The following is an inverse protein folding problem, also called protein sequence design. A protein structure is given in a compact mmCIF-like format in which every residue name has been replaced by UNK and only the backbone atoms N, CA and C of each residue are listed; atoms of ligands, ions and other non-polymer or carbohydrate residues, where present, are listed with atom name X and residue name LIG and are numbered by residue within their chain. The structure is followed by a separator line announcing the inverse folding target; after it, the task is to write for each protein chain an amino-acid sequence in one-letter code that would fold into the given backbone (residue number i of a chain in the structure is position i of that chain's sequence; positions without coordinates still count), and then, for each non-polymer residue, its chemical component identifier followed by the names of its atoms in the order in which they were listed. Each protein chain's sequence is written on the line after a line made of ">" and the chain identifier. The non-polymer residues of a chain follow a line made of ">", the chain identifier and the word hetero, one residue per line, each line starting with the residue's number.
data_IF_300501307232
#
_entry.id   IF_300501307232
#
_cell.length_a   1.000
_cell.length_b   1.000
_cell.length_c   1.000
_cell.angle_alpha   90.00
_cell.angle_beta   90.00
_cell.angle_gamma   90.00
#
_symmetry.space_group_name_H-M   'P 1'
#
loop_
_entity.id
_entity.type
_entity.pdbx_description
1 polymer ?
#
# COMPACT_ATOMS: atom_id res chain seq x y z
N UNK A 1 16.65 -34.08 9.07
CA UNK A 1 17.01 -33.17 10.23
C UNK A 1 16.83 -31.74 9.43
N UNK A 2 15.40 -31.63 9.44
CA UNK A 2 14.78 -30.05 8.70
C UNK A 2 13.65 -29.70 9.28
N UNK A 3 13.43 -29.93 10.64
CA UNK A 3 12.22 -29.65 11.41
C UNK A 3 12.14 -28.86 12.44
N UNK A 4 13.27 -28.25 12.79
CA UNK A 4 13.84 -27.84 14.29
C UNK A 4 14.18 -26.61 14.30
N UNK A 5 14.38 -25.60 12.87
CA UNK A 5 14.24 -24.18 12.73
C UNK A 5 13.33 -23.10 12.63
N UNK A 6 11.91 -23.98 12.36
CA UNK A 6 10.73 -22.55 12.50
C UNK A 6 10.11 -22.76 14.04
N UNK A 7 10.87 -22.93 15.01
CA UNK A 7 9.93 -22.79 16.46
C UNK A 7 10.94 -22.08 17.15
N UNK A 8 12.08 -20.84 16.83
CA UNK A 8 12.70 -19.94 17.45
C UNK A 8 12.28 -18.30 17.44
N UNK A 9 11.87 -18.32 16.12
CA UNK A 9 10.94 -17.16 15.76
C UNK A 9 9.65 -16.78 16.46
N UNK A 10 9.28 -18.33 16.88
CA UNK A 10 7.30 -17.87 17.23
C UNK A 10 7.59 -17.24 18.85
N UNK A 11 8.72 -17.34 19.69
CA UNK A 11 9.00 -16.77 21.10
C UNK A 11 9.12 -15.65 21.61
N UNK A 12 9.67 -14.78 20.02
CA UNK A 12 9.74 -12.81 20.75
C UNK A 12 9.36 -11.92 20.33
N UNK A 13 8.07 -12.99 19.46
CA UNK A 13 6.56 -11.62 19.21
C UNK A 13 5.84 -12.02 20.59
N UNK A 14 5.74 -13.02 21.15
CA UNK A 14 4.75 -12.96 22.33
C UNK A 14 4.71 -11.74 23.17
N UNK A 15 6.32 -11.45 23.45
CA UNK A 15 6.10 -10.14 24.81
C UNK A 15 6.11 -8.92 24.63
N UNK A 16 5.82 -8.73 23.00
CA UNK A 16 5.96 -7.33 23.04
C UNK A 16 4.50 -7.04 22.98
N UNK A 17 3.40 -7.45 22.21
CA UNK A 17 2.38 -7.08 22.17
C UNK A 17 1.39 -6.42 23.82
N UNK A 18 1.80 -7.51 24.77
CA UNK A 18 0.75 -7.60 25.80
C UNK A 18 1.19 -6.14 26.79
N UNK A 19 2.33 -5.43 26.15
CA UNK A 19 2.39 -3.98 26.55
C UNK A 19 1.55 -2.90 26.44
N UNK A 20 0.63 -3.29 25.00
CA UNK A 20 0.25 -1.92 24.29
C UNK A 20 -0.80 -2.02 24.92
N UNK A 21 -1.53 -2.70 25.69
CA UNK A 21 -3.58 -2.63 26.02
C UNK A 21 -3.79 -2.33 27.23
N UNK A 22 -2.62 -1.92 28.29
CA UNK A 22 -2.64 -1.66 29.64
C UNK A 22 -3.29 -0.12 29.76
N UNK A 23 -3.31 1.12 28.66
CA UNK A 23 -3.72 1.93 28.65
C UNK A 23 -4.48 2.74 27.61
N UNK A 24 -5.58 3.07 27.79
CA UNK A 24 -6.11 4.44 27.17
C UNK A 24 -7.87 4.16 27.53
N UNK A 25 -8.48 4.96 28.64
CA UNK A 25 -9.84 5.43 28.49
C UNK A 25 -9.87 6.85 28.52
N UNK A 26 -10.85 7.34 27.46
CA UNK A 26 -11.44 8.74 28.27
C UNK A 26 -12.68 9.17 28.36
N UNK A 27 -13.17 9.97 28.98
CA UNK A 27 -14.35 10.14 29.26
C UNK A 27 -14.80 11.57 28.16
N UNK A 28 -15.97 11.49 28.18
CA UNK A 28 -17.00 12.84 27.49
C UNK A 28 -16.46 14.32 27.68
N UNK A 29 -16.62 15.61 27.15
CA UNK A 29 -17.57 16.18 27.01
C UNK A 29 -17.53 17.06 25.87
N UNK A 30 -18.91 18.02 25.77
CA UNK A 30 -19.19 18.78 24.48
C UNK A 30 -19.47 19.97 24.82
N UNK A 31 -19.61 20.95 23.96
CA UNK A 31 -20.43 22.45 23.60
C UNK A 31 -20.06 23.47 22.56
N UNK A 32 -21.09 23.61 21.40
CA UNK A 32 -20.85 24.80 21.39
C UNK A 32 -21.35 25.82 19.85
N UNK A 33 -22.42 25.52 19.42
CA UNK A 33 -22.99 26.25 18.30
C UNK A 33 -23.09 27.72 17.90
N UNK A 34 -22.81 28.03 17.02
CA UNK A 34 -23.78 29.07 16.38
C UNK A 34 -23.53 30.11 15.09
N UNK A 35 -24.69 30.01 14.44
CA UNK A 35 -25.09 30.46 12.69
C UNK A 35 -24.42 32.05 13.07
N UNK A 36 -24.11 32.51 11.81
CA UNK A 36 -24.57 33.81 11.19
C UNK A 36 -25.26 33.83 9.78
N UNK A 37 -26.26 34.29 9.34
CA UNK A 37 -26.34 34.49 7.96
C UNK A 37 -25.83 35.85 7.33
N UNK A 38 -25.52 36.42 6.32
CA UNK A 38 -25.95 37.48 6.02
C UNK A 38 -25.64 37.66 4.00
N UNK A 39 -26.84 37.78 3.15
CA UNK A 39 -26.49 38.44 2.04
C UNK A 39 -26.26 39.62 1.99
N UNK A 40 -26.21 40.95 1.06
CA UNK A 40 -26.42 40.77 -0.58
C UNK A 40 -26.02 41.81 -1.42
N UNK A 41 -25.64 41.68 -2.29
CA UNK A 41 -26.33 42.91 -3.77
C UNK A 41 -24.88 43.13 -4.39
N UNK A 42 -24.67 42.44 -5.44
CA UNK A 42 -24.77 42.84 -7.11
C UNK A 42 -24.78 44.60 -7.16
N UNK A 43 -24.32 44.64 -8.42
CA UNK A 43 -24.20 46.01 -9.58
C UNK A 43 -23.41 44.90 -10.37
N UNK A 44 -24.33 45.48 -11.93
CA UNK A 44 -23.45 45.61 -12.89
C UNK A 44 -23.64 46.46 -14.01
N UNK A 45 -22.42 46.79 -15.02
CA UNK A 45 -22.70 47.70 -16.10
C UNK A 45 -21.71 46.98 -16.74
N UNK A 46 -21.88 46.35 -18.64
CA UNK A 46 -21.70 46.53 -19.54
C UNK A 46 -20.76 47.85 -20.02
N UNK A 47 -19.95 47.66 -21.51
CA UNK A 47 -20.54 47.30 -22.79
C UNK A 47 -19.46 47.03 -23.43
N UNK A 48 -19.19 46.34 -24.80
CA UNK A 48 -18.99 46.28 -25.88
C UNK A 48 -17.62 46.54 -26.55
N UNK A 49 -17.15 45.43 -27.07
CA UNK A 49 -16.74 44.81 -28.62
C UNK A 49 -15.92 45.98 -29.19
N UNK A 50 -14.97 45.19 -29.47
CA UNK A 50 -14.33 44.91 -31.10
C UNK A 50 -13.66 43.67 -31.59
N UNK A 51 -14.44 43.06 -32.95
CA UNK A 51 -13.79 41.84 -33.96
C UNK A 51 -12.75 42.66 -34.65
N UNK A 52 -11.87 41.79 -35.17
CA UNK A 52 -11.17 41.56 -36.33
C UNK A 52 -9.99 41.38 -36.26
N UNK A 53 -9.24 40.32 -36.97
CA UNK A 53 -8.10 39.98 -38.01
C UNK A 53 -7.37 38.93 -38.18
N UNK A 54 -7.79 37.91 -38.63
CA UNK A 54 -6.65 36.93 -38.91
C UNK A 54 -6.22 37.50 -40.27
N UNK A 55 -4.74 37.08 -40.70
CA UNK A 55 -4.73 35.98 -41.74
C UNK A 55 -3.46 34.78 -41.16
N UNK A 56 -3.72 33.45 -41.99
CA UNK A 56 -2.39 33.00 -42.95
C UNK A 56 -2.21 31.76 -42.08
N UNK A 57 -2.48 30.42 -42.68
CA UNK A 57 -1.98 29.33 -42.89
C UNK A 57 -0.82 29.27 -42.99
N UNK A 58 0.01 28.51 -41.95
CA UNK A 58 1.78 27.64 -42.38
C UNK A 58 1.54 26.23 -42.22
N UNK A 59 1.48 26.19 -43.41
CA UNK A 59 1.79 24.25 -43.44
C UNK A 59 2.97 23.55 -42.21
N UNK A 60 2.50 23.47 -41.39
CA UNK A 60 3.13 22.69 -40.60
C UNK A 60 4.25 21.06 -40.74
N UNK A 61 5.06 21.27 -40.82
CA UNK A 61 6.09 20.07 -41.18
C UNK A 61 5.75 19.21 -39.76
N UNK A 62 4.84 18.29 -39.71
CA UNK A 62 4.69 16.98 -38.97
C UNK A 62 6.10 16.63 -38.69
N UNK A 63 6.97 17.61 -37.84
CA UNK A 63 8.02 16.49 -37.35
C UNK A 63 7.81 15.37 -36.51
N UNK A 64 7.95 14.11 -36.84
CA UNK A 64 7.76 12.73 -36.20
C UNK A 64 9.13 13.20 -35.01
N UNK A 65 8.42 13.24 -34.04
CA UNK A 65 9.11 13.14 -32.60
C UNK A 65 9.16 11.79 -32.29
N UNK A 66 10.44 10.81 -32.52
CA UNK A 66 10.37 9.36 -32.19
C UNK A 66 10.23 9.88 -30.72
N UNK A 67 9.37 9.37 -29.85
CA UNK A 67 9.51 8.99 -28.14
C UNK A 67 10.59 8.16 -28.18
N UNK A 68 11.82 8.27 -28.60
CA UNK A 68 13.10 7.63 -27.70
C UNK A 68 12.81 7.97 -25.98
N UNK A 69 12.61 6.50 -25.47
CA UNK A 69 12.07 6.46 -24.07
C UNK A 69 13.05 6.87 -23.54
N UNK A 70 13.16 8.23 -23.20
CA UNK A 70 14.52 8.73 -22.46
C UNK A 70 14.74 8.29 -20.78
N UNK A 71 14.14 6.83 -20.20
CA UNK A 71 14.34 5.86 -19.50
C UNK A 71 14.00 6.65 -18.09
N UNK A 72 13.96 5.85 -17.31
CA UNK A 72 14.12 6.56 -15.50
C UNK A 72 14.99 6.51 -15.16
N UNK A 73 14.90 7.56 -13.98
CA UNK A 73 16.35 7.97 -13.43
C UNK A 73 15.69 8.34 -11.65
N UNK A 74 16.11 7.13 -11.14
CA UNK A 74 15.98 6.67 -9.80
C UNK A 74 17.28 7.40 -8.53
N UNK A 75 16.70 8.25 -7.55
CA UNK A 75 17.70 8.43 -6.66
C UNK A 75 16.98 8.03 -4.97
N UNK A 76 17.97 7.33 -4.56
CA UNK A 76 17.43 7.08 -3.33
C UNK A 76 18.21 7.61 -2.50
N UNK A 77 17.42 8.34 -1.48
CA UNK A 77 18.03 8.99 -0.14
C UNK A 77 17.78 8.19 0.53
N UNK A 78 19.73 7.74 1.25
CA UNK A 78 19.47 6.93 2.14
C UNK A 78 20.39 7.48 3.59
N UNK A 79 19.46 6.82 4.62
CA UNK A 79 19.25 7.43 5.84
C UNK A 79 20.72 6.56 6.67
N UNK A 80 21.94 7.16 6.67
CA UNK A 80 23.32 7.35 7.60
C UNK A 80 23.03 7.64 8.84
N UNK A 81 22.14 8.27 9.11
CA UNK A 81 22.56 8.94 10.91
C UNK A 81 23.07 7.85 11.57
N UNK A 82 23.18 8.53 12.93
CA UNK A 82 23.65 7.70 14.11
C UNK A 82 22.11 6.71 14.81
N UNK A 83 21.50 6.61 14.12
CA UNK A 83 20.24 5.80 15.38
C UNK A 83 20.14 4.49 14.51
N UNK A 84 20.95 4.60 13.14
CA UNK A 84 20.94 3.29 12.63
C UNK A 84 22.06 2.43 12.91
N UNK A 85 22.46 1.33 13.23
CA UNK A 85 23.38 0.43 13.41
C UNK A 85 23.98 -0.20 12.90
N UNK A 86 25.41 -0.12 12.22
CA UNK A 86 26.27 -0.72 11.13
C UNK A 86 25.35 -2.08 10.64
N UNK A 87 24.89 -2.92 11.47
CA UNK A 87 23.92 -4.20 10.96
C UNK A 87 22.95 -3.89 9.87
N UNK A 88 22.08 -2.47 10.33
CA UNK A 88 20.74 -2.35 9.75
C UNK A 88 21.50 -1.22 8.99
N UNK A 89 22.21 -0.79 8.84
CA UNK A 89 22.82 0.22 7.57
C UNK A 89 23.44 -1.06 6.65
N UNK A 90 23.82 -1.95 6.96
CA UNK A 90 24.37 -3.39 5.42
C UNK A 90 23.22 -3.74 5.15
N UNK A 91 21.84 -3.65 5.76
CA UNK A 91 20.93 -4.66 5.48
C UNK A 91 20.18 -3.31 4.26
N UNK A 92 20.30 -2.10 5.03
CA UNK A 92 19.91 -1.06 4.03
C UNK A 92 20.23 -0.75 2.44
N UNK A 93 21.92 -1.49 2.89
CA UNK A 93 22.62 -1.19 1.17
C UNK A 93 22.80 -2.64 0.39
N UNK A 94 22.11 -3.68 1.38
CA UNK A 94 21.38 -4.62 0.50
C UNK A 94 20.45 -4.98 -0.05
N UNK A 95 19.66 -4.14 0.37
CA UNK A 95 18.23 -3.88 0.07
C UNK A 95 18.32 -3.16 -1.50
N UNK A 96 18.86 -1.60 -1.14
CA UNK A 96 19.70 -0.82 -2.86
C UNK A 96 20.03 -1.60 -3.35
N UNK A 97 20.99 -2.90 -3.10
CA UNK A 97 21.72 -3.28 -4.15
C UNK A 97 21.03 -4.32 -4.86
N UNK A 98 20.43 -5.03 -4.31
CA UNK A 98 19.04 -6.04 -4.82
C UNK A 98 18.20 -5.24 -5.43
N UNK A 99 17.84 -4.18 -5.43
CA UNK A 99 16.84 -3.48 -6.47
C UNK A 99 16.95 -3.33 -7.65
N UNK A 100 18.35 -2.16 -7.60
CA UNK A 100 19.13 -1.96 -8.62
C UNK A 100 19.57 -3.41 -9.64
N UNK A 101 19.63 -4.77 -8.86
CA UNK A 101 20.51 -5.60 -9.62
C UNK A 101 19.23 -6.14 -10.58
N UNK A 102 17.46 -6.16 -9.68
CA UNK A 102 16.47 -6.53 -10.36
C UNK A 102 16.39 -5.93 -11.13
N UNK A 103 16.23 -4.61 -10.68
CA UNK A 103 15.43 -3.64 -11.77
C UNK A 103 16.44 -3.56 -13.16
N UNK A 104 17.71 -3.59 -13.21
CA UNK A 104 18.57 -3.68 -14.43
C UNK A 104 18.15 -4.41 -15.53
N UNK A 105 17.59 -6.03 -14.73
CA UNK A 105 17.50 -7.25 -15.51
C UNK A 105 16.28 -7.15 -16.67
N UNK A 106 15.33 -6.08 -16.23
CA UNK A 106 14.43 -5.84 -16.77
C UNK A 106 13.91 -3.87 -17.71
N UNK A 107 14.34 -3.07 -16.71
CA UNK A 107 14.40 -1.90 -17.25
C UNK A 107 16.02 -1.46 -17.70
N UNK A 108 16.53 -1.75 -18.93
CA UNK A 108 17.80 -1.59 -19.36
C UNK A 108 18.29 -0.01 -19.39
N UNK A 109 17.29 0.87 -19.86
CA UNK A 109 17.25 1.95 -19.59
C UNK A 109 16.76 2.82 -18.40
N UNK A 110 16.94 2.16 -16.94
CA UNK A 110 16.80 2.76 -15.64
C UNK A 110 18.47 3.42 -15.49
N UNK A 111 18.64 4.51 -14.78
CA UNK A 111 19.57 4.74 -14.25
C UNK A 111 19.44 5.20 -13.05
N UNK A 112 20.19 4.76 -12.07
CA UNK A 112 20.11 4.76 -10.44
C UNK A 112 21.26 6.20 -9.95
N UNK A 113 20.82 7.20 -8.86
CA UNK A 113 21.86 7.60 -7.98
C UNK A 113 21.49 7.20 -6.60
N UNK A 114 22.42 7.13 -5.53
CA UNK A 114 22.40 7.27 -4.60
C UNK A 114 23.00 8.57 -3.45
N UNK A 115 22.12 9.41 -2.75
CA UNK A 115 22.70 10.13 -2.16
C UNK A 115 21.96 9.58 -0.68
N UNK A 116 23.49 9.81 0.46
CA UNK A 116 23.45 9.45 1.82
C UNK A 116 23.43 10.43 2.38
N UNK A 117 22.71 10.75 3.83
CA UNK A 117 22.62 11.46 4.85
C UNK A 117 22.84 11.62 5.62
N UNK A 118 23.74 12.56 7.16
CA UNK A 118 24.28 11.75 8.61
C UNK A 118 25.11 13.57 8.91
N UNK A 119 26.10 13.59 9.18
CA UNK A 119 27.16 14.31 9.30
C UNK A 119 26.86 15.48 8.12
N UNK A 120 26.86 14.48 6.94
CA UNK A 120 26.95 15.50 5.58
C UNK A 120 26.13 14.96 4.71
N UNK A 121 25.68 15.70 3.60
CA UNK A 121 25.00 14.98 2.61
C UNK A 121 26.01 14.56 1.41
N UNK A 122 26.22 13.34 1.31
CA UNK A 122 27.08 12.86 0.57
C UNK A 122 26.29 11.89 -0.99
N UNK A 123 26.88 12.15 -2.31
CA UNK A 123 26.63 11.33 -3.02
C UNK A 123 27.64 10.53 -3.47
N UNK A 124 27.03 9.31 -3.57
CA UNK A 124 27.78 7.78 -3.45
C UNK A 124 27.76 7.27 -4.44
N UNK A 125 26.48 7.40 -5.36
CA UNK A 125 26.64 6.75 -6.48
C UNK A 125 25.70 7.91 -7.12
N UNK A 126 26.48 8.50 -8.60
CA UNK A 126 25.48 9.64 -9.75
C UNK A 126 25.01 8.92 -10.64
N UNK A 127 24.08 9.37 -11.57
CA UNK A 127 23.66 8.71 -12.61
C UNK A 127 24.78 8.78 -14.00
N UNK A 128 25.86 8.91 -13.68
CA UNK A 128 26.90 8.62 -14.43
C UNK A 128 27.88 7.30 -14.04
N UNK A 129 27.81 7.13 -13.37
CA UNK A 129 28.42 5.79 -12.43
C UNK A 129 27.42 5.38 -12.70
N UNK A 130 26.33 5.47 -12.73
CA UNK A 130 25.30 4.09 -13.27
C UNK A 130 25.26 3.07 -14.86
N UNK A 131 26.14 3.89 -15.46
CA UNK A 131 26.43 3.58 -16.75
C UNK A 131 27.31 2.45 -16.84
N UNK A 132 28.04 2.16 -15.69
CA UNK A 132 28.30 0.42 -15.59
C UNK A 132 27.86 -0.07 -14.24
N UNK A 133 26.94 -0.78 -14.59
CA UNK A 133 26.07 -1.78 -13.58
C UNK A 133 26.87 -2.57 -12.46
N UNK A 134 27.97 -3.36 -12.97
CA UNK A 134 29.20 -3.80 -12.18
C UNK A 134 29.66 -2.40 -11.13
N UNK A 135 30.80 -1.89 -11.73
CA UNK A 135 30.90 -0.96 -10.95
C UNK A 135 30.28 -0.12 -9.97
N UNK A 136 29.36 0.35 -9.92
CA UNK A 136 27.63 1.03 -9.66
C UNK A 136 27.53 -0.44 -8.13
N UNK A 137 27.34 -1.54 -8.39
CA UNK A 137 27.25 -2.72 -7.29
C UNK A 137 28.02 -2.23 -6.68
N UNK A 138 29.50 -2.34 -6.79
CA UNK A 138 30.79 -2.22 -5.80
C UNK A 138 30.31 -1.27 -5.31
N UNK A 139 30.60 -0.28 -5.54
CA UNK A 139 30.22 0.93 -5.02
C UNK A 139 29.21 1.21 -3.83
N UNK A 140 28.10 0.58 -4.24
CA UNK A 140 26.83 0.42 -3.36
C UNK A 140 27.22 -0.10 -1.81
N UNK A 141 28.20 -1.74 -2.08
CA UNK A 141 29.00 -2.72 -1.11
C UNK A 141 29.84 -1.29 -0.01
N UNK A 142 31.01 -0.58 -1.22
CA UNK A 142 31.63 0.31 -0.55
C UNK A 142 30.95 1.46 0.31
N UNK A 143 29.67 1.48 0.19
CA UNK A 143 29.14 2.87 0.42
C UNK A 143 29.35 2.69 2.86
N UNK A 144 29.94 3.72 3.00
CA UNK A 144 30.22 3.70 4.58
C UNK A 144 29.25 5.08 5.29
N UNK A 145 28.87 4.49 6.77
CA UNK A 145 27.69 5.11 7.48
C UNK A 145 28.67 6.65 7.53
N UNK A 146 28.03 7.35 8.01
CA UNK A 146 27.71 9.11 7.62
C UNK A 146 27.84 8.90 9.62
N UNK A 147 27.05 8.73 9.94
CA UNK A 147 26.67 8.64 11.67
C UNK A 147 25.63 10.26 11.73
N UNK A 148 24.99 10.37 13.07
CA UNK A 148 24.93 11.64 13.52
C UNK A 148 23.64 12.35 13.25
N UNK A 149 23.38 13.00 12.27
CA UNK A 149 22.01 13.50 12.22
C UNK A 149 21.06 13.14 11.12
N UNK A 150 19.38 13.50 10.85
CA UNK A 150 18.64 12.81 10.17
C UNK A 150 18.25 14.04 9.29
N UNK A 151 18.95 14.47 8.19
CA UNK A 151 19.26 15.12 6.91
C UNK A 151 18.36 15.14 5.85
N UNK A 152 17.22 14.48 6.30
CA UNK A 152 16.63 14.04 4.92
C UNK A 152 16.08 15.32 4.01
N UNK A 153 15.43 16.65 4.63
CA UNK A 153 15.11 17.47 3.74
C UNK A 153 16.31 18.20 2.98
N UNK A 154 17.40 18.50 3.50
CA UNK A 154 18.90 18.48 3.52
C UNK A 154 19.30 17.66 1.74
N UNK A 155 19.09 16.54 1.92
CA UNK A 155 19.59 15.36 0.94
C UNK A 155 18.05 15.41 -0.40
N UNK A 156 17.41 15.85 -0.14
CA UNK A 156 15.87 15.85 -1.02
C UNK A 156 16.11 16.96 -1.45
N UNK A 157 16.59 18.03 -1.40
CA UNK A 157 17.24 19.23 -1.87
C UNK A 157 18.62 18.94 -2.83
N UNK A 158 19.38 18.17 -2.63
CA UNK A 158 20.70 17.73 -2.71
C UNK A 158 20.58 16.76 -4.34
N UNK A 159 19.30 16.01 -4.55
CA UNK A 159 19.01 15.26 -5.46
C UNK A 159 18.48 16.26 -6.30
N UNK A 160 17.46 17.02 -6.12
CA UNK A 160 17.29 18.05 -7.12
C UNK A 160 17.81 18.82 -7.48
N UNK A 161 19.09 19.53 -7.24
CA UNK A 161 20.15 20.13 -7.50
C UNK A 161 21.50 19.66 -8.07
N UNK A 162 22.06 18.89 -7.45
CA UNK A 162 23.23 18.16 -8.12
C UNK A 162 23.07 16.15 -8.82
N UNK A 163 21.42 15.63 -8.19
CA UNK A 163 22.00 14.49 -8.91
C UNK A 163 21.00 15.03 -10.30
N UNK A 164 19.46 15.42 -10.49
CA UNK A 164 18.91 15.60 -11.08
C UNK A 164 19.19 16.74 -11.82
N UNK A 165 20.47 17.09 -12.70
CA UNK A 165 20.77 18.02 -13.17
C UNK A 165 21.50 17.63 -14.41
N UNK A 166 21.24 18.63 -15.85
CA UNK A 166 22.00 17.86 -17.05
C UNK A 166 23.76 17.29 -16.94
N UNK A 167 24.24 18.50 -15.78
CA UNK A 167 25.72 18.09 -15.80
C UNK A 167 25.93 17.03 -15.41
N UNK A 168 25.50 16.57 -14.36
CA UNK A 168 25.28 15.15 -13.77
C UNK A 168 24.66 13.98 -14.34
N UNK A 169 24.62 14.03 -15.34
CA UNK A 169 23.83 12.54 -16.44
C UNK A 169 22.67 13.03 -16.25
N UNK A 170 21.40 13.36 -15.58
CA UNK A 170 20.33 13.78 -16.05
C UNK A 170 19.76 13.89 -17.47
N UNK A 171 18.90 13.56 -17.68
CA UNK A 171 18.15 13.52 -19.15
C UNK A 171 16.69 14.37 -18.90
N UNK A 172 16.65 15.45 -19.52
CA UNK A 172 15.33 16.22 -19.82
C UNK A 172 14.01 15.74 -19.74
N UNK A 173 13.74 14.46 -20.33
CA UNK A 173 12.37 13.73 -20.74
C UNK A 173 12.40 12.57 -19.90
N UNK A 174 13.21 12.31 -19.26
CA UNK A 174 13.06 11.06 -18.12
C UNK A 174 12.13 10.88 -17.30
N UNK A 175 11.48 10.13 -16.78
CA UNK A 175 10.46 9.56 -15.56
C UNK A 175 11.49 10.24 -14.31
N UNK A 176 11.65 10.69 -13.24
CA UNK A 176 11.95 10.95 -11.98
C UNK A 176 11.71 10.39 -11.28
N UNK A 177 12.31 9.89 -10.04
CA UNK A 177 11.88 9.25 -8.77
C UNK A 177 12.71 9.21 -7.87
N UNK A 178 12.24 9.43 -6.55
CA UNK A 178 13.03 9.53 -5.41
C UNK A 178 12.62 9.06 -4.68
N UNK A 179 13.51 8.03 -3.52
CA UNK A 179 12.94 6.77 -3.25
C UNK A 179 13.60 7.27 -1.40
N UNK A 180 13.37 7.73 -0.78
CA UNK A 180 13.85 7.98 1.15
C UNK A 180 13.53 6.92 1.80
N UNK A 181 14.59 6.33 2.36
CA UNK A 181 14.42 5.04 3.04
C UNK A 181 15.28 5.92 4.80
N UNK A 182 14.53 5.78 5.53
CA UNK A 182 14.77 6.34 7.06
C UNK A 182 14.03 5.89 8.20
N UNK A 183 15.00 5.83 9.39
CA UNK A 183 14.23 4.76 10.26
C UNK A 183 13.72 6.22 11.80
N UNK A 184 14.09 7.49 11.21
CA UNK A 184 13.78 8.32 12.46
C UNK A 184 12.68 9.50 11.85
N UNK A 185 12.47 10.63 12.43
CA UNK A 185 12.27 12.34 12.28
C UNK A 185 13.16 12.57 11.39
N UNK A 186 13.36 13.78 11.21
CA UNK A 186 14.26 14.90 10.56
C UNK A 186 14.67 15.21 12.11
N UNK A 187 15.89 15.84 11.67
CA UNK A 187 16.43 15.81 13.45
C UNK A 187 17.80 16.60 12.84
N UNK A 188 18.10 18.10 13.07
CA UNK A 188 19.12 18.77 12.60
C UNK A 188 19.61 19.13 11.13
N UNK A 189 18.39 19.33 10.71
CA UNK A 189 18.29 19.10 9.47
C UNK A 189 18.30 21.11 9.21
N UNK A 190 19.30 21.88 8.51
CA UNK A 190 18.82 23.61 8.10
C UNK A 190 17.78 23.81 7.42
N UNK A 191 17.45 22.78 6.60
CA UNK A 191 16.41 23.20 5.50
C UNK A 191 15.14 22.82 6.18
N UNK A 192 13.98 23.24 6.11
CA UNK A 192 12.49 22.56 5.88
C UNK A 192 12.41 21.80 4.80
N UNK A 193 11.45 20.60 5.18
CA UNK A 193 11.12 19.83 4.18
C UNK A 193 10.14 20.62 3.53
N UNK A 194 8.92 21.23 4.11
CA UNK A 194 7.88 22.17 3.19
C UNK A 194 8.74 22.80 1.78
N UNK A 195 9.45 23.55 2.39
CA UNK A 195 10.18 24.79 1.40
C UNK A 195 10.80 23.03 0.19
N UNK A 196 11.79 22.43 0.56
CA UNK A 196 11.95 21.60 -0.60
C UNK A 196 11.24 20.57 -1.79
N UNK A 197 10.03 20.65 -0.64
CA UNK A 197 8.95 19.90 -1.95
C UNK A 197 8.27 20.63 -2.40
N UNK A 198 8.20 22.18 -2.21
CA UNK A 198 7.43 23.38 -3.25
C UNK A 198 8.42 23.73 -4.12
N UNK A 199 9.55 23.29 -4.13
CA UNK A 199 11.09 23.63 -5.05
C UNK A 199 10.57 23.26 -6.56
N UNK A 200 10.44 24.60 -7.73
CA UNK A 200 10.18 23.86 -9.17
C UNK A 200 10.38 22.96 -9.43
N UNK A 201 11.91 22.75 -9.35
CA UNK A 201 12.59 21.07 -9.36
C UNK A 201 11.55 19.79 -9.16
N UNK A 202 11.23 20.09 -8.50
CA UNK A 202 10.34 18.85 -7.55
C UNK A 202 9.07 18.37 -8.45
N UNK A 203 8.63 19.25 -9.61
CA UNK A 203 7.55 18.95 -10.50
C UNK A 203 8.01 17.77 -11.19
N UNK A 204 6.91 16.93 -11.19
CA UNK A 204 6.97 15.35 -12.17
C UNK A 204 7.92 14.64 -11.39
N UNK A 205 8.52 14.69 -10.45
CA UNK A 205 9.65 13.89 -9.66
C UNK A 205 8.44 13.16 -8.71
N UNK A 206 8.81 11.69 -8.87
CA UNK A 206 7.48 10.18 -8.57
C UNK A 206 8.05 10.31 -6.97
N UNK A 207 7.56 10.78 -6.04
CA UNK A 207 8.16 10.34 -4.74
C UNK A 207 7.46 9.03 -3.65
N UNK A 208 8.53 8.15 -3.13
CA UNK A 208 8.43 7.04 -2.49
C UNK A 208 9.02 7.36 -1.09
N UNK A 209 8.46 6.91 -0.05
CA UNK A 209 9.17 7.12 1.11
C UNK A 209 8.98 5.44 2.04
N UNK A 210 9.91 4.89 2.80
CA UNK A 210 10.16 3.90 3.07
C UNK A 210 10.66 4.32 4.48
N UNK A 211 9.38 4.14 5.79
CA UNK A 211 9.80 4.32 6.67
C UNK A 211 10.27 2.84 7.82
N UNK A 212 11.52 2.35 8.66
CA UNK A 212 11.90 1.71 9.24
C UNK A 212 11.98 1.67 10.83
N UNK A 213 11.05 0.32 11.33
CA UNK A 213 11.23 0.77 12.71
C UNK A 213 10.37 1.62 13.57
N UNK A 214 10.52 1.45 14.73
CA UNK A 214 9.66 1.91 15.70
C UNK A 214 10.34 3.60 16.02
N UNK A 215 11.21 4.20 15.23
CA UNK A 215 11.69 5.90 14.95
C UNK A 215 10.45 6.69 14.33
N UNK A 216 10.01 5.49 13.40
CA UNK A 216 9.00 6.27 12.40
C UNK A 216 7.50 5.48 13.27
N UNK A 217 7.74 4.23 13.13
CA UNK A 217 6.18 3.65 13.39
C UNK A 217 5.41 4.42 14.73
N UNK A 218 6.43 4.16 16.03
CA UNK A 218 5.72 4.97 16.76
C UNK A 218 5.40 6.52 17.48
N UNK A 219 5.97 7.22 16.40
CA UNK A 219 6.44 8.51 15.92
C UNK A 219 5.38 9.38 15.06
N UNK A 220 4.58 10.09 15.32
CA UNK A 220 3.41 10.66 14.49
C UNK A 220 3.99 11.82 13.57
N UNK A 221 4.53 12.77 14.07
CA UNK A 221 5.66 13.02 13.38
C UNK A 221 6.48 13.08 12.27
N UNK A 222 7.24 11.79 12.95
CA UNK A 222 8.08 11.35 11.17
C UNK A 222 6.78 10.45 10.31
N UNK A 223 5.72 9.89 11.06
CA UNK A 223 4.67 9.17 9.97
C UNK A 223 4.08 10.31 9.38
N UNK A 224 4.00 11.56 9.76
CA UNK A 224 3.58 13.11 8.89
C UNK A 224 4.76 12.89 7.68
N UNK A 225 5.96 13.41 8.22
CA UNK A 225 7.56 13.84 7.80
C UNK A 225 7.68 13.10 6.43
N UNK A 226 7.18 11.43 6.43
CA UNK A 226 7.61 10.04 5.30
C UNK A 226 6.16 10.20 4.50
N UNK A 227 5.14 11.10 4.74
CA UNK A 227 3.32 10.79 4.56
C UNK A 227 3.68 11.89 3.80
N UNK A 228 4.12 13.04 4.02
CA UNK A 228 4.38 14.26 3.13
C UNK A 228 5.60 13.95 2.04
N UNK A 229 6.96 13.31 2.44
CA UNK A 229 7.35 13.32 1.48
C UNK A 229 6.68 12.44 0.11
N UNK A 230 6.41 11.42 0.61
CA UNK A 230 5.68 10.50 -0.25
C UNK A 230 4.86 11.44 -1.38
N UNK A 231 4.27 10.70 -2.61
CA UNK A 231 3.24 11.26 -3.40
C UNK A 231 1.96 10.25 -2.76
N UNK A 232 0.71 10.09 -2.73
CA UNK A 232 -0.33 9.60 -2.53
C UNK A 232 -0.12 7.49 -3.02
N UNK A 233 -0.33 6.72 -1.75
CA UNK A 233 -0.25 5.53 -2.08
C UNK A 233 1.43 4.62 -1.38
N UNK A 234 2.76 6.23 -1.56
CA UNK A 234 3.65 5.89 -1.83
C UNK A 234 4.72 6.01 -0.39
N UNK A 235 3.98 5.71 0.53
CA UNK A 235 4.41 5.66 1.55
C UNK A 235 4.44 4.45 2.51
N UNK A 236 5.38 3.69 2.69
CA UNK A 236 5.65 2.43 2.95
C UNK A 236 6.33 2.23 4.74
N UNK A 237 5.94 1.24 5.35
CA UNK A 237 6.46 1.16 6.36
C UNK A 237 6.49 -0.43 6.60
N UNK A 238 8.49 -0.78 7.19
CA UNK A 238 8.31 -1.81 7.48
C UNK A 238 8.95 -2.26 9.06
N UNK A 239 8.86 -3.10 9.87
CA UNK A 239 8.95 -3.10 11.27
C UNK A 239 10.42 -3.31 11.65
N UNK A 240 11.57 -3.09 10.93
CA UNK A 240 12.88 -3.28 10.45
C UNK A 240 13.10 -3.77 9.52
N UNK A 241 14.62 -3.37 9.43
CA UNK A 241 15.28 -3.74 8.49
C UNK A 241 15.35 -4.83 7.47
N UNK A 242 15.14 -6.17 8.68
CA UNK A 242 15.15 -7.25 7.91
C UNK A 242 13.73 -7.61 6.83
N UNK A 243 13.44 -6.62 7.04
CA UNK A 243 11.32 -6.78 7.09
C UNK A 243 11.53 -5.71 5.35
N UNK A 244 12.83 -4.79 5.03
CA UNK A 244 12.76 -4.68 3.52
C UNK A 244 12.96 -5.58 2.42
N UNK A 245 13.03 -7.05 2.96
CA UNK A 245 12.65 -7.92 1.67
C UNK A 245 10.94 -8.08 1.32
N UNK A 246 10.33 -7.67 2.33
CA UNK A 246 9.12 -8.07 2.23
C UNK A 246 8.28 -7.15 1.08
N UNK A 247 9.01 -5.55 1.06
CA UNK A 247 8.64 -4.60 0.01
C UNK A 247 9.24 -4.52 -1.44
N UNK A 248 10.60 -5.45 -1.20
CA UNK A 248 11.14 -5.09 -2.56
C UNK A 248 11.06 -5.74 -3.96
N UNK A 249 10.31 -6.63 -4.06
CA UNK A 249 9.70 -6.69 -5.11
C UNK A 249 8.16 -5.79 -5.41
N UNK A 250 7.60 -5.51 -4.85
CA UNK A 250 6.72 -4.63 -4.85
C UNK A 250 7.04 -3.15 -5.18
N UNK A 251 8.34 -2.64 -5.14
CA UNK A 251 9.02 -1.43 -5.31
C UNK A 251 9.62 -1.76 -7.05
N UNK A 252 10.07 -2.74 -6.67
CA UNK A 252 11.00 -3.01 -8.27
C UNK A 252 9.41 -3.08 -9.56
N UNK A 253 8.72 -3.70 -8.90
CA UNK A 253 7.41 -3.61 -10.44
C UNK A 253 7.13 -2.10 -10.28
N UNK A 254 7.07 -1.77 -9.35
CA UNK A 254 6.53 -0.13 -9.14
C UNK A 254 7.32 0.94 -9.98
N UNK A 255 8.88 1.02 -9.98
CA UNK A 255 9.76 1.24 -10.45
C UNK A 255 9.59 1.26 -11.94
N UNK A 256 9.92 0.21 -12.28
CA UNK A 256 9.96 -0.44 -13.69
C UNK A 256 8.57 0.26 -14.58
N UNK A 257 7.30 0.49 -13.75
CA UNK A 257 6.36 0.75 -14.62
C UNK A 257 5.69 -0.38 -15.35
N UNK A 258 6.45 -1.46 -15.09
CA UNK A 258 5.28 -2.86 -15.50
C UNK A 258 4.10 -2.78 -15.10
N UNK A 259 3.19 -3.13 -16.33
CA UNK A 259 1.86 -2.78 -15.34
C UNK A 259 1.44 -4.27 -14.88
N UNK A 260 1.68 -4.18 -13.03
CA UNK A 260 1.23 -4.77 -12.13
C UNK A 260 0.07 -3.81 -12.05
N UNK A 261 -0.85 -5.15 -12.59
CA UNK A 261 -2.35 -4.16 -12.78
C UNK A 261 -2.98 -4.42 -10.97
N UNK A 262 -2.33 -4.84 -10.06
CA UNK A 262 -2.33 -4.95 -8.75
C UNK A 262 -3.24 -6.10 -8.02
N UNK A 263 -3.73 -6.07 -6.63
CA UNK A 263 -4.50 -7.26 -5.95
C UNK A 263 -5.76 -6.35 -5.79
N UNK A 264 -6.80 -7.25 -5.70
CA UNK A 264 -8.02 -6.60 -5.37
C UNK A 264 -8.60 -8.21 -4.66
N UNK A 265 -9.02 -7.24 -3.40
CA UNK A 265 -9.22 -8.04 -2.25
C UNK A 265 -10.63 -8.37 -1.68
N UNK A 266 -11.43 -8.85 -2.42
CA UNK A 266 -12.75 -8.74 -1.79
C UNK A 266 -13.09 -9.43 -0.29
N UNK A 267 -13.40 -8.76 0.67
CA UNK A 267 -14.40 -9.48 1.88
C UNK A 267 -15.50 -10.20 1.66
N UNK A 268 -15.83 -11.42 2.16
CA UNK A 268 -17.57 -11.48 2.16
C UNK A 268 -17.79 -11.76 3.60
N UNK A 269 -18.66 -11.00 4.29
CA UNK A 269 -18.52 -10.84 5.47
C UNK A 269 -19.78 -11.32 6.02
N UNK A 270 -19.75 -12.55 6.78
CA UNK A 270 -20.96 -13.05 7.14
C UNK A 270 -21.77 -11.83 8.43
N UNK A 271 -22.56 -10.92 7.82
CA UNK A 271 -23.78 -10.21 9.00
C UNK A 271 -24.70 -10.90 9.31
N UNK A 272 -25.01 -12.23 8.91
CA UNK A 272 -26.22 -12.71 9.42
C UNK A 272 -26.71 -12.56 11.19
N UNK A 273 -27.80 -13.56 11.30
CA UNK A 273 -28.42 -13.40 12.77
C UNK A 273 -27.95 -14.21 13.96
N UNK A 274 -26.84 -15.20 13.79
CA UNK A 274 -26.22 -16.12 14.27
C UNK A 274 -24.82 -15.02 15.15
N UNK A 275 -24.87 -14.18 14.30
CA UNK A 275 -23.61 -13.57 15.15
C UNK A 275 -23.91 -12.85 16.71
N UNK A 276 -23.24 -12.77 17.35
CA UNK A 276 -23.27 -11.62 18.54
C UNK A 276 -22.68 -10.76 17.99
N UNK A 277 -23.32 -9.86 18.56
CA UNK A 277 -22.91 -8.04 18.37
C UNK A 277 -21.20 -8.23 18.55
N UNK A 278 -20.52 -8.57 19.42
CA UNK A 278 -19.13 -8.77 20.16
C UNK A 278 -18.32 -9.18 18.90
N UNK A 279 -18.62 -9.98 18.72
CA UNK A 279 -18.57 -11.40 17.41
C UNK A 279 -18.43 -10.62 16.39
N UNK A 280 -19.37 -10.05 15.36
CA UNK A 280 -19.06 -9.07 14.93
C UNK A 280 -17.98 -7.69 14.95
N UNK A 281 -18.26 -7.38 15.83
CA UNK A 281 -17.06 -6.14 15.74
C UNK A 281 -15.78 -7.34 15.46
N UNK A 282 -15.22 -8.07 16.04
CA UNK A 282 -14.32 -8.80 16.37
C UNK A 282 -13.75 -9.51 14.98
N UNK A 283 -14.70 -9.45 13.92
CA UNK A 283 -15.11 -9.63 12.66
C UNK A 283 -14.40 -8.70 11.60
N UNK A 284 -15.10 -7.25 12.09
CA UNK A 284 -14.48 -6.23 11.15
C UNK A 284 -13.47 -5.64 11.71
N UNK A 285 -13.08 -5.90 13.01
CA UNK A 285 -11.66 -5.56 13.19
C UNK A 285 -10.20 -6.65 13.12
N UNK A 286 -10.52 -7.65 12.77
CA UNK A 286 -9.67 -8.67 11.42
C UNK A 286 -9.76 -8.24 10.40
N UNK A 287 -10.75 -8.08 9.54
CA UNK A 287 -10.79 -7.15 8.27
C UNK A 287 -9.90 -5.37 8.38
N UNK A 288 -9.53 -4.94 9.28
CA UNK A 288 -9.52 -3.56 9.74
C UNK A 288 -7.87 -4.37 9.59
N UNK A 289 -7.20 -4.83 10.23
CA UNK A 289 -6.49 -5.23 10.85
C UNK A 289 -5.36 -5.94 9.62
N UNK A 290 -5.87 -6.90 8.35
CA UNK A 290 -5.78 -7.68 7.50
C UNK A 290 -5.83 -6.27 5.97
N UNK A 291 -6.67 -5.45 5.93
CA UNK A 291 -6.39 -4.11 5.58
C UNK A 291 -5.07 -3.29 6.09
N UNK A 292 -5.07 -3.08 7.10
CA UNK A 292 -3.62 -1.99 7.51
C UNK A 292 -2.83 -2.65 7.06
N UNK A 293 -2.46 -3.91 7.23
CA UNK A 293 -1.39 -4.73 7.47
C UNK A 293 -0.52 -5.18 6.07
N UNK A 294 -1.53 -5.07 5.00
CA UNK A 294 -1.59 -5.46 4.03
C UNK A 294 -1.03 -4.28 3.00
N UNK A 295 -1.56 -2.96 3.17
CA UNK A 295 -1.16 -1.38 2.24
C UNK A 295 0.08 -1.35 3.21
N UNK A 296 0.75 -1.97 4.21
CA UNK A 296 2.17 -1.84 4.66
C UNK A 296 3.17 -2.25 3.53
N UNK A 297 2.94 -3.50 3.26
CA UNK A 297 3.54 -4.34 1.94
C UNK A 297 2.77 -4.15 0.38
N UNK A 298 1.69 -4.29 -0.13
CA UNK A 298 1.08 -4.27 -0.92
C UNK A 298 1.04 -2.61 -1.78
N UNK A 299 1.68 -2.62 -2.91
CA UNK A 299 1.46 -1.18 -3.89
C UNK A 299 0.81 -0.71 -4.29
N UNK A 300 0.04 -1.88 -4.79
CA UNK A 300 -1.40 -2.20 -5.93
C UNK A 300 -2.10 -2.92 -5.34
N UNK A 301 -2.45 -3.00 -3.69
CA UNK A 301 -3.76 -3.72 -3.41
C UNK A 301 -5.31 -2.60 -2.91
N UNK A 302 -6.27 -3.10 -3.67
CA UNK A 302 -7.55 -2.35 -3.44
C UNK A 302 -8.13 -3.65 -2.73
N UNK A 303 -9.21 -3.10 -1.81
CA UNK A 303 -10.04 -4.07 -1.05
C UNK A 303 -11.17 -3.40 -1.76
N UNK A 304 -12.05 -4.55 -1.04
CA UNK A 304 -13.88 -4.60 -1.08
C UNK A 304 -14.08 -5.15 -0.06
N UNK A 305 -15.32 -4.34 0.46
CA UNK A 305 -15.77 -5.67 1.35
C UNK A 305 -17.74 -5.89 1.30
N UNK A 306 -18.00 -6.45 1.07
CA UNK A 306 -19.67 -7.33 0.93
C UNK A 306 -19.82 -8.03 1.95
N UNK A 307 -20.83 -7.20 2.51
CA UNK A 307 -21.89 -7.88 3.77
C UNK A 307 -22.84 -9.08 3.26
N UNK A 308 -22.95 -9.94 4.11
CA UNK A 308 -24.84 -11.06 3.64
C UNK A 308 -25.33 -10.64 4.78
N UNK A 309 -26.69 -11.24 4.21
CA UNK A 309 -27.44 -11.48 5.40
C UNK A 309 -28.82 -11.16 4.71
N UNK A 310 -29.82 -10.40 5.51
CA UNK A 310 -30.88 -10.27 5.27
C UNK A 310 -31.10 -9.31 3.35
N UNK A 311 -30.15 -8.73 3.30
CA UNK A 311 -29.65 -8.14 1.58
C UNK A 311 -28.28 -8.83 1.57
N UNK A 312 -28.00 -8.55 0.64
CA UNK A 312 -26.30 -8.15 -0.20
C UNK A 312 -25.72 -6.93 0.03
N UNK A 313 -25.01 -6.36 0.83
CA UNK A 313 -24.70 -5.11 0.47
C UNK A 313 -23.21 -4.59 0.44
N UNK A 314 -22.95 -3.87 -0.55
CA UNK A 314 -21.34 -3.33 -0.52
C UNK A 314 -21.25 -2.36 0.49
N UNK A 315 -20.34 -2.52 1.57
CA UNK A 315 -19.77 -1.77 2.46
C UNK A 315 -18.76 -0.89 2.05
N UNK A 316 -17.75 -1.43 0.99
CA UNK A 316 -16.75 -0.73 0.57
C UNK A 316 -16.52 -1.34 -0.93
N UNK A 317 -16.20 -0.37 -1.80
CA UNK A 317 -16.22 -0.68 -3.06
C UNK A 317 -14.55 -0.24 -3.30
N UNK A 318 -14.05 -1.06 -4.47
CA UNK A 318 -12.74 -0.97 -4.76
C UNK A 318 -12.13 0.77 -4.90
N UNK A 319 -13.42 1.63 -5.56
CA UNK A 319 -13.05 3.06 -5.22
C UNK A 319 -12.85 3.96 -4.13
N UNK A 320 -13.49 3.44 -2.93
CA UNK A 320 -13.28 3.85 -1.71
C UNK A 320 -12.14 3.09 -1.19
N UNK A 321 -11.78 2.13 -2.13
CA UNK A 321 -10.15 1.51 -0.73
C UNK A 321 -9.12 2.61 -1.57
N UNK A 322 -9.19 3.57 -2.32
CA UNK A 322 -8.45 4.30 -2.60
C UNK A 322 -7.84 5.79 -1.49
N UNK A 323 -8.84 5.67 -0.50
CA UNK A 323 -8.56 6.70 0.41
C UNK A 323 -8.47 5.61 1.70
N UNK A 324 -7.47 5.15 1.92
CA UNK A 324 -7.25 3.99 2.93
C UNK A 324 -7.51 4.54 4.16
N UNK A 325 -7.49 5.56 4.64
CA UNK A 325 -7.69 6.18 6.11
C UNK A 325 -9.33 6.39 6.53
N UNK A 326 -9.76 6.90 5.28
CA UNK A 326 -11.60 6.64 4.90
C UNK A 326 -12.18 5.20 5.08
N UNK A 327 -11.36 4.73 4.09
CA UNK A 327 -11.85 2.78 4.01
C UNK A 327 -11.92 2.16 5.45
N UNK A 328 -10.27 2.47 6.14
CA UNK A 328 -10.75 1.94 7.36
C UNK A 328 -11.55 2.52 8.49
N UNK A 329 -12.49 4.05 8.41
CA UNK A 329 -13.33 4.51 9.23
C UNK A 329 -14.58 4.05 8.66
N UNK A 330 -14.80 3.30 7.53
CA UNK A 330 -16.01 2.78 6.99
C UNK A 330 -15.92 1.43 7.14
N UNK A 331 -15.03 0.68 7.38
CA UNK A 331 -15.17 -1.02 8.26
C UNK A 331 -15.96 -0.62 9.64
N UNK A 332 -15.24 0.15 10.15
CA UNK A 332 -15.56 0.03 11.77
C UNK A 332 -16.59 0.57 11.92
N UNK A 333 -17.72 1.62 10.85
CA UNK A 333 -19.19 1.65 10.78
C UNK A 333 -19.89 1.11 10.25
N UNK A 334 -19.40 -0.45 9.92
CA UNK A 334 -20.34 -1.29 9.26
C UNK A 334 -21.30 -2.09 10.24
N UNK A 335 -22.70 -2.13 9.95
CA UNK A 335 -23.55 -2.10 10.74
C UNK A 335 -24.08 -3.66 10.62
N UNK A 336 -24.57 -4.60 11.29
CA UNK A 336 -24.48 -5.91 10.88
C UNK A 336 -25.92 -5.94 10.55
N UNK A 337 -26.03 -6.60 9.21
CA UNK A 337 -27.62 -6.42 8.34
C UNK A 337 -28.66 -7.76 8.96
N UNK A 338 -28.27 -9.12 9.71
CA UNK A 338 -29.09 -9.81 10.74
C UNK A 338 -29.56 -10.62 9.43
N UNK A 339 -30.31 -11.84 10.15
CA UNK A 339 -31.28 -13.00 9.35
C UNK A 339 -30.21 -13.97 8.51
N UNK A 340 -30.59 -14.83 7.38
CA UNK A 340 -29.89 -15.85 6.94
C UNK A 340 -28.67 -15.60 6.35
N UNK A 341 -27.77 -16.32 5.82
CA UNK A 341 -26.25 -16.83 5.31
C UNK A 341 -26.60 -16.94 3.77
N UNK A 342 -26.56 -16.15 3.37
CA UNK A 342 -26.03 -15.52 2.05
C UNK A 342 -24.95 -15.48 0.95
N UNK A 343 -23.93 -16.81 1.34
CA UNK A 343 -22.59 -16.58 1.40
C UNK A 343 -22.66 -16.89 -0.36
N UNK A 344 -23.29 -17.83 -1.15
CA UNK A 344 -23.27 -18.36 -2.60
C UNK A 344 -24.38 -16.95 -3.30
N UNK A 345 -24.92 -16.18 -2.96
CA UNK A 345 -25.35 -14.41 -3.22
C UNK A 345 -24.45 -13.63 -2.98
N UNK A 346 -23.43 -14.14 -2.09
CA UNK A 346 -22.54 -12.45 -2.12
C UNK A 346 -21.68 -12.72 -2.94
N UNK A 347 -20.82 -13.88 -2.94
CA UNK A 347 -20.00 -14.39 -3.92
C UNK A 347 -20.34 -14.15 -5.18
N UNK A 348 -21.27 -14.31 -5.61
CA UNK A 348 -21.55 -13.81 -6.81
C UNK A 348 -21.77 -12.26 -6.85
N UNK A 349 -22.37 -11.18 -5.87
CA UNK A 349 -22.23 -9.86 -6.00
C UNK A 349 -20.67 -9.65 -6.67
N UNK A 350 -19.93 -10.50 -5.33
CA UNK A 350 -18.39 -9.86 -5.63
C UNK A 350 -17.93 -10.21 -7.32
N UNK A 351 -18.72 -11.31 -8.09
CA UNK A 351 -18.33 -11.49 -9.15
C UNK A 351 -19.07 -10.45 -10.47
N UNK A 352 -20.65 -10.25 -10.29
CA UNK A 352 -20.92 -9.31 -10.97
C UNK A 352 -21.20 -7.76 -10.88
N UNK A 353 -20.78 -7.69 -9.62
CA UNK A 353 -21.20 -6.02 -8.85
C UNK A 353 -19.67 -5.45 -8.40
N UNK A 354 -18.48 -6.03 -8.07
CA UNK A 354 -17.52 -5.42 -7.46
C UNK A 354 -16.41 -5.76 -8.65
N UNK A 355 -16.14 -6.88 -8.75
CA UNK A 355 -15.21 -6.96 -10.19
C UNK A 355 -15.38 -7.09 -11.71
N UNK A 356 -15.84 -5.84 -11.51
CA UNK A 356 -15.96 -5.27 -12.78
C UNK A 356 -15.45 -3.42 -12.99
N UNK A 357 -15.48 -3.43 -14.07
CA UNK A 357 -15.04 -1.88 -14.70
C UNK A 357 -15.38 -1.04 -14.15
N UNK A 358 -16.74 -0.95 -14.24
CA UNK A 358 -17.70 0.41 -13.52
C UNK A 358 -17.40 0.54 -12.22
N UNK A 359 -17.30 -0.32 -11.53
CA UNK A 359 -16.84 -0.43 -10.31
C UNK A 359 -15.41 -0.14 -9.71
N UNK A 360 -14.55 0.16 -10.72
CA UNK A 360 -13.07 0.12 -10.20
C UNK A 360 -12.57 -0.98 -10.86
N UNK A 361 -12.66 -2.47 -10.60
CA UNK A 361 -11.86 -3.24 -10.86
C UNK A 361 -11.14 -3.31 -12.88
N UNK A 362 -9.76 -3.96 -12.04
CA UNK A 362 -8.99 -3.96 -13.05
C UNK A 362 -8.82 -5.09 -13.83
N UNK A 363 -8.70 -4.98 -15.22
CA UNK A 363 -8.68 -6.49 -16.14
C UNK A 363 -7.63 -7.17 -15.81
N UNK A 364 -6.43 -7.06 -15.54
CA UNK A 364 -5.59 -7.80 -15.49
C UNK A 364 -5.24 -7.85 -14.07
N UNK A 365 -5.62 -7.24 -12.88
CA UNK A 365 -5.41 -7.56 -11.40
C UNK A 365 -5.35 -8.88 -10.81
N UNK A 366 -4.66 -9.32 -10.11
CA UNK A 366 -4.85 -10.43 -9.16
C UNK A 366 -6.05 -10.32 -8.85
N UNK A 367 -7.40 -10.98 -8.93
CA UNK A 367 -8.58 -11.08 -7.52
C UNK A 367 -8.46 -12.04 -6.57
N UNK A 368 -8.86 -11.26 -5.53
CA UNK A 368 -8.44 -12.69 -4.17
C UNK A 368 -10.24 -12.47 -3.91
N UNK A 369 -11.01 -13.33 -3.29
CA UNK A 369 -11.87 -13.64 -2.69
C UNK A 369 -11.91 -14.19 -1.08
N UNK A 370 -11.95 -13.35 0.26
CA UNK A 370 -12.00 -14.17 1.57
C UNK A 370 -13.09 -13.97 1.78
N UNK A 371 -13.50 -14.97 2.37
CA UNK A 371 -15.17 -15.39 2.34
C UNK A 371 -15.19 -15.76 4.25
N UNK A 372 -15.72 -15.22 5.08
CA UNK A 372 -15.82 -15.74 6.45
C UNK A 372 -17.19 -16.01 6.63
N UNK A 373 -17.48 -16.73 7.70
CA UNK A 373 -18.72 -17.57 7.92
C UNK A 373 -18.37 -18.21 9.24
N UNK A 374 -19.84 -18.04 10.19
CA UNK A 374 -19.79 -19.19 11.63
C UNK A 374 -20.79 -20.24 11.14
N UNK A 375 -21.36 -20.26 10.18
CA UNK A 375 -21.90 -21.56 9.83
C UNK A 375 -22.72 -21.92 8.30
N UNK A 376 -23.21 -22.79 8.65
CA UNK A 376 -24.11 -23.46 7.17
C UNK A 376 -24.74 -22.74 6.39
N UNK A 377 -24.90 -22.66 5.01
CA UNK A 377 -25.58 -21.52 4.15
C UNK A 377 -26.52 -22.64 3.86
N UNK A 378 -27.60 -22.11 4.64
CA UNK A 378 -28.92 -22.59 4.81
C UNK A 378 -29.94 -21.24 4.76
N UNK A 379 -30.51 -21.82 3.23
CA UNK A 379 -31.64 -20.48 2.52
C UNK A 379 -31.31 -19.90 1.17
N UNK A 380 -29.93 -19.92 1.01
CA UNK A 380 -29.05 -19.15 0.27
C UNK A 380 -30.05 -19.36 -1.15
N UNK A 381 -30.43 -18.34 -2.00
CA UNK A 381 -31.36 -18.49 -3.03
C UNK A 381 -30.31 -18.84 -4.24
N UNK A 382 -29.07 -18.80 -4.32
CA UNK A 382 -27.89 -19.10 -5.36
C UNK A 382 -27.79 -20.37 -4.96
N UNK A 383 -27.37 -20.97 -6.26
CA UNK A 383 -26.52 -22.39 -5.32
C UNK A 383 -25.26 -22.14 -5.83
N UNK A 384 -24.36 -22.33 -4.37
CA UNK A 384 -22.72 -22.62 -4.45
C UNK A 384 -21.90 -23.04 -6.28
N UNK A 385 -22.64 -24.26 -6.34
CA UNK A 385 -22.12 -24.58 -7.15
C UNK A 385 -21.99 -24.11 -8.68
N UNK A 386 -22.96 -23.54 -8.50
CA UNK A 386 -23.12 -22.86 -9.44
C UNK A 386 -22.35 -21.59 -9.69
N UNK A 387 -22.41 -20.56 -9.10
CA UNK A 387 -21.29 -19.45 -8.69
C UNK A 387 -19.97 -19.82 -8.87
N UNK A 388 -19.49 -20.89 -8.47
CA UNK A 388 -18.32 -21.40 -8.63
C UNK A 388 -17.77 -21.69 -9.55
N UNK A 389 -18.97 -22.29 -10.71
CA UNK A 389 -18.66 -22.50 -12.05
C UNK A 389 -18.68 -21.17 -13.26
N UNK A 390 -19.13 -20.21 -12.45
CA UNK A 390 -19.01 -18.84 -13.59
C UNK A 390 -17.50 -18.35 -14.40
N UNK A 391 -17.88 -17.76 -15.23
CA UNK A 391 -16.82 -18.31 -16.39
C UNK A 391 -15.89 -16.53 -15.54
N UNK A 392 -16.45 -15.56 -14.81
CA UNK A 392 -16.25 -14.79 -13.84
C UNK A 392 -15.43 -15.19 -12.83
N UNK A 393 -15.08 -16.48 -12.50
CA UNK A 393 -14.77 -16.85 -11.03
C UNK A 393 -13.14 -17.22 -12.04
N UNK A 394 -12.78 -17.34 -13.28
CA UNK A 394 -11.92 -17.89 -13.49
C UNK A 394 -10.35 -16.71 -13.32
N UNK A 395 -9.31 -17.76 -12.56
CA UNK A 395 -8.94 -17.15 -12.02
C UNK A 395 -8.36 -16.13 -10.43
N UNK A 396 -8.91 -16.21 -10.07
CA UNK A 396 -10.17 -15.39 -8.80
C UNK A 396 -9.46 -16.70 -8.06
N UNK A 397 -8.38 -16.14 -6.38
CA UNK A 397 -7.70 -16.84 -6.03
C UNK A 397 -8.60 -16.99 -4.34
N UNK A 398 -9.34 -17.80 -3.91
CA UNK A 398 -10.19 -17.92 -2.67
C UNK A 398 -9.59 -18.74 -1.81
N UNK A 399 -9.80 -17.72 -0.91
CA UNK A 399 -9.54 -17.98 0.91
C UNK A 399 -11.04 -18.45 1.22
N UNK A 400 -11.11 -19.27 2.44
CA UNK A 400 -12.46 -19.46 3.38
C UNK A 400 -12.15 -19.68 4.98
N UNK A 401 -12.80 -18.60 5.49
CA UNK A 401 -12.26 -18.71 7.13
C UNK A 401 -14.03 -19.11 8.22
N UNK A 402 -13.72 -20.16 8.20
CA UNK A 402 -14.79 -20.60 9.16
C UNK A 402 -14.34 -20.06 10.59
N UNK A 403 -15.29 -19.69 11.21
CA UNK A 403 -15.45 -19.62 12.42
C UNK A 403 -16.56 -20.36 13.39
N UNK A 404 -15.67 -20.97 14.61
CA UNK A 404 -16.94 -21.22 15.84
C UNK A 404 -17.22 -22.93 15.37
N UNK A 405 -18.27 -22.86 16.16
CA UNK A 405 -19.16 -24.52 16.36
C UNK A 405 -19.69 -24.43 14.98
N UNK A 406 -20.82 -23.60 14.49
CA UNK A 406 -21.27 -23.62 13.35
C UNK A 406 -20.96 -24.08 12.50
N UNK A 407 -19.31 -24.07 11.93
CA UNK A 407 -18.43 -24.63 11.07
C UNK A 407 -17.63 -26.03 11.60
N UNK A 408 -17.19 -26.01 13.06
CA UNK A 408 -16.66 -27.01 13.33
C UNK A 408 -17.27 -28.26 13.93
N UNK A 409 -18.21 -28.26 13.57
CA UNK A 409 -18.80 -29.04 14.75
C UNK A 409 -20.10 -30.15 13.17
N UNK A 410 -20.08 -28.82 12.39
CA UNK A 410 -20.80 -29.41 10.84
C UNK A 410 -19.98 -29.76 9.74
N UNK A 411 -20.41 -30.75 9.19
CA UNK A 411 -19.28 -31.59 8.17
C UNK A 411 -20.21 -30.83 6.97
N UNK A 412 -21.55 -30.40 6.77
CA UNK A 412 -21.94 -29.49 5.49
C UNK A 412 -21.02 -28.64 5.53
N UNK A 413 -20.86 -27.78 6.48
CA UNK A 413 -20.55 -26.20 6.37
C UNK A 413 -18.89 -26.54 6.19
N UNK A 414 -18.18 -27.36 6.99
CA UNK A 414 -16.73 -27.62 6.47
C UNK A 414 -16.92 -27.74 5.20
N UNK A 415 -17.70 -28.62 4.60
CA UNK A 415 -17.09 -29.12 3.09
C UNK A 415 -17.87 -27.75 2.42
N UNK A 416 -19.11 -26.91 2.41
CA UNK A 416 -19.09 -25.72 1.74
C UNK A 416 -17.98 -24.57 1.71
N UNK A 417 -17.11 -24.84 2.87
CA UNK A 417 -16.08 -24.15 2.93
C UNK A 417 -14.98 -24.52 2.48
N UNK A 418 -14.41 -25.71 2.02
CA UNK A 418 -13.74 -26.14 1.13
C UNK A 418 -13.70 -26.32 -0.10
N UNK A 419 -14.92 -26.24 -0.46
CA UNK A 419 -15.56 -26.13 -2.26
C UNK A 419 -15.43 -24.42 -1.98
N UNK A 420 -15.35 -23.56 -1.55
CA UNK A 420 -15.41 -22.13 -1.30
C UNK A 420 -13.61 -21.64 -2.10
N UNK A 421 -12.46 -22.19 -0.93
CA UNK A 421 -11.44 -22.07 -1.23
C UNK A 421 -10.80 -23.31 -2.14
N UNK A 422 -9.68 -22.59 -2.41
CA UNK A 422 -8.91 -23.04 -3.73
C UNK A 422 -7.81 -24.11 -1.92
N UNK A 423 -6.95 -25.27 -2.57
CA UNK A 423 -6.46 -26.41 -1.77
C UNK A 423 -5.56 -25.72 -1.11
N UNK A 424 -5.36 -25.66 0.14
CA UNK A 424 -4.83 -25.25 1.81
C UNK A 424 -4.93 -23.94 1.65
N UNK A 425 -6.25 -23.23 1.43
CA UNK A 425 -6.76 -21.90 1.74
C UNK A 425 -8.06 -21.93 2.70
N UNK A 426 -8.75 -23.14 2.65
CA UNK A 426 -9.41 -23.06 4.30
C UNK A 426 -8.87 -22.96 5.37
N UNK A 427 -9.13 -22.04 6.09
CA UNK A 427 -8.64 -21.61 7.92
C UNK A 427 -9.94 -21.65 8.81
N UNK A 428 -9.71 -22.66 9.79
CA UNK A 428 -10.37 -22.15 10.49
C UNK A 428 -9.97 -22.12 12.13
N UNK A 429 -10.90 -21.70 12.76
CA UNK A 429 -10.86 -20.89 14.37
C UNK A 429 -11.57 -21.12 15.00
N UNK A 430 -11.67 -21.15 16.56
CA UNK A 430 -12.40 -21.84 17.46
C UNK A 430 -13.70 -20.83 18.05
N UNK A 431 -13.34 -19.45 17.39
CA UNK A 431 -14.03 -18.47 18.02
C UNK A 431 -13.71 -17.21 17.19
N UNK A 432 -14.53 -15.85 17.24
CA UNK A 432 -13.99 -14.85 16.87
C UNK A 432 -12.35 -13.98 16.91
N UNK A 433 -12.45 -14.03 18.63
CA UNK A 433 -11.35 -13.89 19.13
C UNK A 433 -10.05 -14.47 18.90
N UNK A 434 -10.04 -15.46 18.07
CA UNK A 434 -8.43 -16.77 17.97
C UNK A 434 -8.73 -16.29 15.93
N UNK A 435 -9.15 -14.86 15.56
CA UNK A 435 -9.43 -14.38 14.03
C UNK A 435 -7.92 -14.02 13.94
N UNK A 436 -7.30 -13.21 15.19
CA UNK A 436 -5.67 -12.68 14.83
C UNK A 436 -5.17 -13.86 14.70
N UNK A 437 -5.09 -15.01 15.38
CA UNK A 437 -4.03 -16.21 15.11
C UNK A 437 -3.69 -16.64 13.71
N UNK A 438 -4.41 -16.33 12.97
CA UNK A 438 -4.58 -16.60 11.39
C UNK A 438 -3.91 -15.71 10.39
N UNK A 439 -3.59 -14.80 11.11
CA UNK A 439 -3.61 -13.20 10.42
C UNK A 439 -1.96 -13.48 9.60
N UNK A 440 -1.36 -14.30 10.01
CA UNK A 440 0.19 -14.38 9.88
C UNK A 440 0.11 -15.65 8.68
N UNK A 441 -1.30 -16.50 9.04
CA UNK A 441 -1.17 -17.75 8.22
C UNK A 441 -1.66 -17.16 6.64
N UNK A 442 -2.03 -16.05 6.22
CA UNK A 442 -2.82 -15.77 4.98
C UNK A 442 -1.68 -14.95 4.14
N UNK A 443 -0.90 -15.54 3.45
CA UNK A 443 -0.01 -15.34 1.89
C UNK A 443 -0.84 -14.67 1.32
N UNK A 444 -1.53 -13.19 1.75
CA UNK A 444 -2.02 -12.31 0.95
C UNK A 444 -1.32 -11.42 -0.22
N UNK A 445 0.48 -11.42 -0.41
CA UNK A 445 1.23 -10.65 -0.79
C UNK A 445 1.39 -10.97 -2.45
N UNK A 446 0.78 -12.45 -2.68
CA UNK A 446 0.54 -12.62 -4.37
C UNK A 446 1.80 -13.14 -4.68
N UNK A 447 3.21 -13.25 -3.87
CA UNK A 447 4.34 -14.00 -3.96
C UNK A 447 3.76 -15.82 -4.80
N UNK A 448 4.71 -15.72 -5.97
CA UNK A 448 4.07 -17.20 -6.33
C UNK A 448 5.22 -17.98 -5.81
N UNK A 449 4.75 -19.01 -5.10
CA UNK A 449 5.27 -20.17 -4.31
C UNK A 449 5.98 -20.95 -5.15
#
# INVERSE_FOLDING_TARGET
>A
MQRFILLENIYILNKCFKTFYSSRNPEKSIAGSKKILGSTTVSSTDNKSSQKNAPNKATTESSVVSFVDAGTEIAFVLDGSGSITPDNFQRAKDFIYNVMSNVWKTCFNCDFAIVQYGLEIRTELSLLDSKNHARALLKVKEIQQLGKLTMTASAIHHVLTDIFIPENGSKKNSKKIIIVLSDGKILGDPMKLTDVLNMPQMKGVTRYSIGVGEGILSEPEAIQEMTQIADPEKFFSVSNYAALDDIQSSLEQSLIGAKDAGTEIAFVLDGSGSIEHDDFQRAKDFIYNVMFNVWKTCFNCDFAIVQYGLEIRTELSLLDSKDHARALLKVKEIQQIFNIKKTASAIHHVLTDIFIPENGSKKNSKKIIIVLSDGQMLGDPMNLTDVLNMPQMKGVNRYSIGVGKGILSNPEAIQEMREIADPNRFFYVSNYAALEDILFLMDLSGKKV
#
